data_IF_123574073116
#
_entry.id   IF_123574073116
#
_cell.length_a   1.000
_cell.length_b   1.000
_cell.length_c   1.000
_cell.angle_alpha   90.00
_cell.angle_beta   90.00
_cell.angle_gamma   90.00
#
_symmetry.space_group_name_H-M   'P 1'
#
loop_
_entity.id
_entity.type
_entity.pdbx_description
1 polymer ?
#
# COMPACT_ATOMS: atom_id res chain seq x y z
N UNK A 1 10.43 -4.41 -26.42
CA UNK A 1 10.63 -4.85 -25.32
C UNK A 1 11.65 -5.05 -23.95
N UNK A 2 12.05 -3.79 -24.37
CA UNK A 2 12.79 -3.19 -23.14
C UNK A 2 12.09 -2.45 -22.13
N UNK A 3 10.52 -2.59 -22.22
CA UNK A 3 10.00 -1.93 -20.84
C UNK A 3 9.79 -3.02 -19.80
N UNK A 4 10.09 -4.45 -20.04
CA UNK A 4 8.99 -5.32 -18.56
C UNK A 4 10.57 -5.49 -17.99
N UNK A 5 11.67 -4.88 -18.05
CA UNK A 5 13.08 -5.09 -17.36
C UNK A 5 12.67 -4.56 -15.94
N UNK A 6 12.37 -5.17 -14.93
CA UNK A 6 12.35 -4.57 -13.47
C UNK A 6 13.26 -4.30 -12.99
N UNK A 7 13.33 -2.49 -12.05
CA UNK A 7 14.29 -1.87 -11.71
C UNK A 7 14.43 -2.49 -10.15
N UNK A 8 13.41 -2.60 -9.74
CA UNK A 8 13.54 -2.64 -8.15
C UNK A 8 12.11 -3.38 -7.90
N UNK A 9 11.73 -4.13 -6.96
CA UNK A 9 10.31 -5.10 -6.22
C UNK A 9 10.24 -4.64 -4.86
N UNK A 10 9.19 -4.70 -3.98
CA UNK A 10 8.54 -4.35 -3.03
C UNK A 10 7.54 -5.47 -2.98
N UNK A 11 7.93 -6.44 -1.69
CA UNK A 11 7.23 -7.10 -1.19
C UNK A 11 7.17 -7.22 0.45
N UNK A 12 5.68 -7.45 0.63
CA UNK A 12 5.30 -7.36 2.15
C UNK A 12 6.53 -8.36 3.09
N UNK A 13 6.75 -7.77 4.17
CA UNK A 13 7.86 -8.59 4.61
C UNK A 13 6.92 -9.99 5.43
N UNK A 14 7.30 -11.74 5.56
CA UNK A 14 6.49 -12.12 6.07
C UNK A 14 6.42 -12.03 7.44
N UNK A 15 7.01 -12.02 8.26
CA UNK A 15 6.93 -11.27 9.64
C UNK A 15 5.72 -10.54 10.06
N UNK A 16 6.08 -9.35 9.36
CA UNK A 16 5.28 -8.23 10.25
C UNK A 16 3.22 -8.53 9.00
N UNK A 17 3.53 -9.36 7.86
CA UNK A 17 2.36 -10.06 7.30
C UNK A 17 1.45 -10.76 8.06
N UNK A 18 2.35 -11.72 9.01
CA UNK A 18 1.95 -12.40 9.98
C UNK A 18 1.14 -11.79 11.05
N UNK A 19 1.97 -10.85 11.89
CA UNK A 19 1.72 -10.36 12.70
C UNK A 19 0.57 -9.29 12.70
N UNK A 20 0.80 -8.53 11.68
CA UNK A 20 -0.57 -8.05 10.95
C UNK A 20 -1.70 -8.43 11.44
N UNK A 21 -1.77 -9.85 10.03
CA UNK A 21 -3.34 -10.10 10.34
C UNK A 21 -3.81 -11.06 11.38
N UNK A 22 -2.59 -11.79 12.16
CA UNK A 22 -2.54 -12.81 13.55
C UNK A 22 -3.63 -11.90 14.55
N UNK A 23 -2.51 -10.42 14.44
CA UNK A 23 -3.38 -9.19 15.64
C UNK A 23 -4.46 -8.97 15.14
N UNK A 24 -5.17 -8.70 14.12
CA UNK A 24 -6.26 -8.35 13.30
C UNK A 24 -7.39 -9.33 13.41
N UNK A 25 -6.90 -10.74 13.37
CA UNK A 25 -7.78 -12.24 13.59
C UNK A 25 -7.90 -12.36 15.32
N UNK A 26 -6.98 -11.84 16.16
CA UNK A 26 -6.91 -12.44 17.11
C UNK A 26 -8.18 -10.78 18.13
N UNK A 27 -7.68 -9.40 17.32
CA UNK A 27 -8.74 -8.90 17.67
C UNK A 27 -10.21 -8.92 17.67
N UNK A 28 -10.57 -9.11 15.97
CA UNK A 28 -11.53 -10.05 15.40
C UNK A 28 -12.28 -11.08 16.07
N UNK A 29 -11.32 -11.72 16.74
CA UNK A 29 -12.14 -13.15 17.42
C UNK A 29 -12.47 -12.86 19.05
N UNK A 30 -11.91 -12.36 19.41
CA UNK A 30 -12.01 -11.02 20.92
C UNK A 30 -13.83 -10.97 21.23
N UNK A 31 -13.51 -10.09 20.28
CA UNK A 31 -14.41 -8.84 19.68
C UNK A 31 -15.81 -9.60 19.77
N UNK A 32 -16.34 -10.78 19.04
CA UNK A 32 -17.23 -11.62 18.75
C UNK A 32 -17.47 -12.32 19.83
N UNK A 33 -16.15 -12.88 20.47
CA UNK A 33 -16.21 -14.15 21.82
C UNK A 33 -17.34 -13.18 22.77
N UNK A 34 -16.75 -11.77 23.19
CA UNK A 34 -17.04 -11.32 24.51
C UNK A 34 -18.67 -10.92 23.68
N UNK A 35 -19.00 -10.24 22.58
CA UNK A 35 -20.39 -10.06 22.37
C UNK A 35 -21.17 -11.09 22.76
N UNK A 36 -20.81 -12.76 22.12
CA UNK A 36 -21.65 -13.51 22.46
C UNK A 36 -21.54 -14.52 24.33
N UNK A 37 -20.29 -14.46 24.57
CA UNK A 37 -20.49 -15.09 26.03
C UNK A 37 -20.73 -14.21 26.70
N UNK A 38 -20.83 -12.75 26.97
CA UNK A 38 -21.66 -11.65 27.75
C UNK A 38 -22.09 -10.88 26.86
N UNK A 39 -24.00 -10.80 26.45
CA UNK A 39 -24.07 -10.29 25.47
C UNK A 39 -24.68 -9.22 25.69
N UNK A 40 -24.67 -7.88 25.58
CA UNK A 40 -24.95 -6.95 26.39
C UNK A 40 -26.39 -6.52 25.41
N UNK A 41 -26.77 -5.51 25.58
CA UNK A 41 -27.84 -4.87 25.14
C UNK A 41 -28.09 -4.96 23.64
N UNK A 42 -29.08 -4.96 22.66
CA UNK A 42 -29.46 -5.40 21.39
C UNK A 42 -28.24 -4.40 20.59
N UNK A 43 -28.22 -3.30 20.52
CA UNK A 43 -27.80 -2.48 19.84
C UNK A 43 -26.12 -2.38 20.06
N UNK A 44 -25.56 -2.84 21.23
CA UNK A 44 -23.88 -3.46 21.52
C UNK A 44 -23.87 -4.30 20.86
N UNK A 45 -24.71 -5.62 20.85
CA UNK A 45 -24.61 -6.77 20.71
C UNK A 45 -24.13 -6.68 18.85
N UNK A 46 -25.16 -5.72 18.14
CA UNK A 46 -25.21 -5.68 17.04
C UNK A 46 -23.22 -5.11 16.48
N UNK A 47 -23.53 -4.10 16.84
CA UNK A 47 -22.43 -3.12 17.08
C UNK A 47 -21.02 -4.08 17.41
N UNK A 48 -20.79 -4.87 18.39
CA UNK A 48 -19.98 -5.53 18.32
C UNK A 48 -19.28 -6.71 17.24
N UNK A 49 -20.30 -7.24 17.03
CA UNK A 49 -20.77 -8.37 16.02
C UNK A 49 -20.10 -8.08 14.52
N UNK A 50 -20.55 -6.44 14.36
CA UNK A 50 -20.36 -5.33 12.75
C UNK A 50 -18.53 -5.30 13.21
N UNK A 51 -18.17 -5.10 14.13
CA UNK A 51 -16.64 -4.15 14.38
C UNK A 51 -15.85 -5.55 14.50
N UNK A 52 -16.25 -6.79 15.45
CA UNK A 52 -15.71 -7.85 14.92
C UNK A 52 -15.31 -8.93 13.49
N UNK A 53 -16.75 -8.41 12.54
CA UNK A 53 -16.47 -8.74 11.34
C UNK A 53 -15.40 -8.44 10.77
N UNK A 54 -16.45 -7.21 10.71
CA UNK A 54 -15.29 -5.98 10.00
C UNK A 54 -13.81 -6.78 10.41
N UNK A 55 -13.25 -6.48 11.20
CA UNK A 55 -11.51 -7.29 12.16
C UNK A 55 -10.69 -7.96 11.11
N UNK A 56 -11.88 -9.05 11.39
CA UNK A 56 -11.99 -10.43 10.87
C UNK A 56 -11.92 -10.22 8.89
N UNK A 57 -12.32 -9.84 8.38
CA UNK A 57 -13.00 -8.99 7.01
C UNK A 57 -11.43 -8.51 6.50
N UNK A 58 -10.77 -7.93 7.26
CA UNK A 58 -10.07 -6.38 7.19
C UNK A 58 -8.48 -7.21 7.73
N UNK A 59 -8.23 -8.64 8.54
CA UNK A 59 -7.70 -9.40 8.08
C UNK A 59 -7.28 -10.38 6.84
N UNK A 60 -8.39 -10.85 6.55
CA UNK A 60 -8.60 -11.93 5.27
C UNK A 60 -8.08 -10.74 4.16
N UNK A 61 -8.72 -9.66 3.99
CA UNK A 61 -8.18 -8.64 3.03
C UNK A 61 -6.75 -8.37 2.77
N UNK A 62 -6.19 -8.14 3.96
CA UNK A 62 -4.92 -7.67 4.39
C UNK A 62 -4.03 -8.94 4.21
N UNK A 63 -4.28 -10.37 4.21
CA UNK A 63 -3.73 -11.69 3.58
C UNK A 63 -3.78 -11.66 2.26
N UNK A 64 -4.62 -11.46 1.58
CA UNK A 64 -4.97 -11.22 0.01
C UNK A 64 -3.79 -10.02 -0.38
N UNK A 65 -4.25 -8.97 0.06
CA UNK A 65 -3.34 -7.85 -0.72
C UNK A 65 -2.23 -8.45 -0.45
N UNK A 66 -1.37 -8.53 0.45
CA UNK A 66 -0.20 -9.01 1.19
C UNK A 66 0.65 -9.85 0.32
N UNK A 67 -0.29 -10.64 -0.26
CA UNK A 67 0.15 -11.54 -1.44
C UNK A 67 0.97 -11.31 -2.87
N UNK A 68 0.77 -9.78 -3.19
CA UNK A 68 1.21 -9.35 -4.28
C UNK A 68 2.30 -8.56 -4.21
N UNK A 69 3.24 -8.07 -4.83
CA UNK A 69 4.41 -7.28 -4.58
C UNK A 69 3.87 -5.84 -6.10
N UNK A 70 4.87 -4.90 -5.61
CA UNK A 70 5.02 -3.88 -5.94
C UNK A 70 6.50 -4.25 -6.95
N UNK A 71 6.06 -3.58 -8.34
CA UNK A 71 7.26 -3.91 -9.05
C UNK A 71 7.90 -2.26 -9.93
N UNK A 72 8.99 -1.90 -9.59
CA UNK A 72 9.37 -0.82 -10.92
C UNK A 72 9.89 -0.77 -12.17
N UNK A 73 9.10 -0.56 -13.42
CA UNK A 73 9.85 -0.89 -14.91
C UNK A 73 10.63 0.41 -14.73
N UNK A 74 11.01 0.83 -16.03
CA UNK A 74 11.25 1.60 -16.86
C UNK A 74 10.32 2.72 -16.64
N UNK A 75 9.15 2.43 -17.02
CA UNK A 75 8.23 3.09 -17.92
C UNK A 75 6.95 3.12 -16.70
N UNK A 76 6.77 1.88 -15.82
CA UNK A 76 5.71 2.10 -15.14
C UNK A 76 6.09 1.35 -13.42
N UNK A 77 5.43 1.92 -12.15
CA UNK A 77 5.55 1.44 -11.07
C UNK A 77 3.88 0.49 -10.77
N UNK A 78 4.10 -0.63 -11.30
CA UNK A 78 3.18 -1.51 -11.20
C UNK A 78 2.60 -2.83 -9.96
N UNK A 79 1.75 -3.40 -9.68
CA UNK A 79 1.03 -4.66 -8.93
C UNK A 79 1.02 -5.62 -9.50
N UNK A 80 1.30 -6.99 -8.82
CA UNK A 80 1.27 -8.09 -9.38
C UNK A 80 -0.04 -8.81 -9.43
N UNK A 81 -0.74 -7.58 -8.95
CA UNK A 81 -2.31 -7.90 -9.06
C UNK A 81 -3.24 -7.66 -10.24
N UNK A 82 -2.73 -6.97 -11.18
CA UNK A 82 -2.74 -6.53 -12.83
C UNK A 82 -2.90 -5.18 -12.52
N UNK A 83 -2.61 -4.12 -11.17
CA UNK A 83 -3.13 -2.80 -11.47
C UNK A 83 -1.49 -1.95 -11.81
N UNK A 84 -2.12 -1.02 -12.57
CA UNK A 84 -0.58 -0.28 -13.01
C UNK A 84 -0.81 0.85 -11.75
N UNK A 85 0.06 1.27 -10.84
CA UNK A 85 -0.01 2.21 -9.73
C UNK A 85 0.27 3.62 -10.38
N UNK A 86 1.28 3.22 -10.88
CA UNK A 86 1.66 5.28 -11.46
C UNK A 86 2.46 4.32 -12.82
N UNK A 87 2.33 5.58 -14.45
CA UNK A 87 3.06 5.61 -15.15
C UNK A 87 4.14 6.29 -14.75
N UNK A 88 5.65 6.78 -14.97
CA UNK A 88 6.65 6.99 -14.71
C UNK A 88 6.33 8.48 -15.03
N UNK A 89 5.96 8.53 -16.11
CA UNK A 89 5.36 10.15 -16.80
C UNK A 89 4.29 10.99 -16.40
N UNK A 90 3.34 10.05 -16.10
CA UNK A 90 2.39 10.56 -14.88
C UNK A 90 2.56 10.93 -13.22
N UNK A 91 3.78 11.04 -12.88
CA UNK A 91 4.83 10.78 -11.68
C UNK A 91 4.98 12.57 -11.52
N UNK A 92 4.21 13.20 -11.09
CA UNK A 92 4.35 14.69 -10.57
C UNK A 92 5.75 14.65 -9.38
N UNK A 93 5.02 14.36 -8.30
CA UNK A 93 6.36 14.25 -7.25
C UNK A 93 6.46 13.19 -6.70
N UNK A 94 7.57 12.93 -5.70
CA UNK A 94 7.43 11.55 -4.39
C UNK A 94 7.83 12.19 -3.16
N UNK A 95 6.82 11.85 -2.47
CA UNK A 95 7.00 12.54 -1.11
C UNK A 95 7.65 11.65 -0.47
N UNK A 96 8.94 11.31 0.77
CA UNK A 96 9.94 11.34 1.33
C UNK A 96 9.93 11.15 2.90
N UNK A 97 9.34 12.84 2.64
CA UNK A 97 9.68 13.72 4.05
C UNK A 97 8.90 13.19 5.18
N UNK A 98 9.36 13.38 6.86
CA UNK A 98 8.86 13.08 8.02
C UNK A 98 7.36 13.50 8.27
N UNK A 99 7.44 14.61 7.64
CA UNK A 99 5.81 15.49 7.98
C UNK A 99 4.67 14.91 6.45
N UNK A 100 5.59 13.95 5.90
CA UNK A 100 4.42 13.41 4.77
C UNK A 100 3.50 12.56 5.33
N UNK A 101 2.03 12.29 5.46
CA UNK A 101 1.46 10.84 5.70
C UNK A 101 1.52 9.88 5.36
N UNK A 102 2.93 9.17 5.23
CA UNK A 102 3.34 8.31 4.51
C UNK A 102 2.73 6.97 4.81
N UNK A 103 2.42 5.81 4.64
CA UNK A 103 2.12 4.18 4.94
C UNK A 103 3.61 4.19 5.58
N UNK A 104 3.70 3.38 7.04
CA UNK A 104 4.71 2.91 7.73
C UNK A 104 5.38 1.95 6.88
N UNK A 105 6.96 2.79 6.77
CA UNK A 105 7.90 2.04 5.95
C UNK A 105 7.87 2.60 4.49
N UNK A 106 7.40 3.27 4.38
CA UNK A 106 6.49 3.73 3.23
C UNK A 106 6.69 5.18 2.19
N UNK A 107 6.29 5.84 1.04
CA UNK A 107 6.72 7.00 0.37
C UNK A 107 5.01 7.18 -0.11
N UNK A 108 5.33 8.50 -0.57
CA UNK A 108 4.00 8.68 -1.00
C UNK A 108 4.41 9.14 -2.91
N UNK A 109 3.78 9.25 -3.54
CA UNK A 109 3.18 9.35 -5.00
C UNK A 109 2.27 10.49 -4.93
N UNK A 110 2.47 11.47 -5.68
CA UNK A 110 1.25 11.97 -6.17
C UNK A 110 1.38 12.51 -7.83
N UNK A 111 0.30 11.95 -8.39
CA UNK A 111 0.35 11.92 -10.31
C UNK A 111 -0.28 13.62 -10.39
N UNK A 112 -0.16 13.58 -11.43
CA UNK A 112 -0.60 14.51 -12.59
C UNK A 112 -2.40 14.14 -12.91
N UNK A 113 -2.68 13.17 -13.32
CA UNK A 113 -4.15 12.66 -12.89
C UNK A 113 -4.73 12.01 -12.14
N UNK A 114 -5.56 12.53 -11.79
CA UNK A 114 -6.41 11.72 -10.67
C UNK A 114 -7.08 9.95 -11.28
N UNK A 115 -7.12 9.01 -10.57
CA UNK A 115 -7.41 7.61 -11.26
C UNK A 115 -8.42 6.89 -10.11
N UNK A 116 -8.92 5.63 -10.23
CA UNK A 116 -9.86 4.60 -9.54
C UNK A 116 -9.32 5.07 -8.12
N UNK A 117 -10.30 4.95 -7.21
CA UNK A 117 -9.68 4.53 -5.88
C UNK A 117 -9.39 2.74 -5.58
N UNK A 118 -8.40 3.06 -5.35
CA UNK A 118 -7.64 1.38 -5.01
C UNK A 118 -7.41 1.42 -3.64
N UNK A 119 -7.55 0.53 -2.74
CA UNK A 119 -6.54 -0.02 -1.44
C UNK A 119 -6.21 -1.47 -1.66
N UNK A 120 -5.09 -1.59 -1.29
CA UNK A 120 -4.62 -2.98 -0.59
C UNK A 120 -3.97 -2.88 0.25
N UNK A 121 -4.76 -3.51 1.69
CA UNK A 121 -3.98 -3.10 2.71
C UNK A 121 -2.83 -3.20 3.29
N UNK A 122 -2.32 -2.81 4.01
CA UNK A 122 -0.44 -3.10 4.59
C UNK A 122 0.29 -3.48 3.43
N UNK A 123 0.10 -3.03 1.75
CA UNK A 123 0.56 -2.81 0.75
C UNK A 123 0.48 -1.02 0.16
N UNK A 124 -0.61 -0.89 -0.99
CA UNK A 124 -0.54 0.52 -1.18
C UNK A 124 -2.10 1.07 -1.08
N UNK A 125 -2.11 2.65 -1.35
CA UNK A 125 -3.22 2.71 -1.86
C UNK A 125 -2.98 3.82 -2.95
N UNK A 126 -4.80 4.15 -3.85
CA UNK A 126 -4.97 5.44 -3.81
C UNK A 126 -6.05 6.03 -3.92
N UNK A 127 -6.14 7.24 -3.49
CA UNK A 127 -6.97 8.20 -3.83
C UNK A 127 -7.04 9.26 -4.10
N UNK A 128 -7.58 9.54 -5.47
CA UNK A 128 -7.74 10.65 -6.72
C UNK A 128 -6.44 10.52 -7.26
N UNK A 129 -5.27 11.74 -7.27
CA UNK A 129 -4.01 11.58 -7.31
C UNK A 129 -3.04 11.58 -6.32
N UNK A 130 -3.33 10.95 -5.66
CA UNK A 130 -2.17 10.72 -4.09
C UNK A 130 -2.35 9.02 -4.17
N UNK A 131 -1.48 8.53 -3.77
CA UNK A 131 -0.71 7.06 -4.00
C UNK A 131 0.26 6.82 -2.39
N UNK A 132 -0.15 6.23 -1.82
CA UNK A 132 0.71 5.73 -0.65
C UNK A 132 0.98 4.12 -0.91
N UNK A 133 2.89 3.84 -0.77
CA UNK A 133 3.38 2.54 -0.77
C UNK A 133 4.10 2.55 -0.03
N UNK A 134 3.44 1.22 0.82
CA UNK A 134 4.09 0.96 2.03
C UNK A 134 2.79 0.45 2.99
N UNK A 135 3.62 0.06 4.47
CA UNK A 135 2.52 -0.71 5.39
C UNK A 135 3.62 -1.81 6.37
N UNK A 136 3.44 -3.26 5.78
CA UNK A 136 3.92 -4.27 6.11
C UNK A 136 5.16 -4.70 5.24
N UNK A 137 5.68 -3.55 4.17
CA UNK A 137 6.76 -3.70 2.99
C UNK A 137 8.20 -3.30 4.43
N UNK A 138 9.60 -3.92 3.58
CA UNK A 138 10.36 -3.73 4.67
C UNK A 138 11.10 -1.84 3.87
N UNK A 139 11.74 -1.30 5.06
CA UNK A 139 11.66 0.21 4.78
C UNK A 139 12.77 0.62 4.04
N UNK A 140 13.70 -0.58 4.02
CA UNK A 140 14.71 -0.74 3.03
C UNK A 140 14.50 -0.47 1.91
N UNK A 141 13.46 -1.81 1.31
CA UNK A 141 12.97 -2.32 0.25
C UNK A 141 11.99 -0.48 -0.18
N UNK A 142 11.47 -0.10 0.11
CA UNK A 142 10.63 1.21 -0.04
C UNK A 142 11.31 2.16 0.05
N UNK A 143 12.18 2.65 1.01
CA UNK A 143 13.48 3.18 0.05
C UNK A 143 14.29 3.35 -0.80
N UNK A 144 14.76 2.33 -0.82
CA UNK A 144 15.91 1.89 -2.28
C UNK A 144 14.94 2.38 -3.63
N UNK A 145 13.42 1.62 -3.77
CA UNK A 145 12.75 1.92 -4.48
C UNK A 145 12.42 3.44 -4.67
N UNK A 146 12.14 4.28 -3.48
CA UNK A 146 11.94 5.50 -3.54
C UNK A 146 12.85 6.23 -4.02
N UNK A 147 13.88 5.83 -3.71
CA UNK A 147 15.35 6.42 -4.32
C UNK A 147 15.71 6.48 -5.61
N UNK A 148 15.50 5.32 -6.47
CA UNK A 148 15.63 4.66 -7.49
C UNK A 148 14.49 5.54 -8.48
N UNK A 149 13.46 5.76 -7.83
CA UNK A 149 12.00 6.75 -8.71
C UNK A 149 12.20 7.73 -8.28
N UNK A 150 12.63 8.78 -7.49
CA UNK A 150 13.17 9.63 -7.46
C UNK A 150 14.32 10.72 -8.94
N UNK A 151 15.22 9.36 -9.00
CA UNK A 151 16.28 9.66 -9.91
C UNK A 151 15.53 9.70 -11.41
N UNK A 152 15.16 8.80 -11.98
CA UNK A 152 13.90 7.85 -13.17
C UNK A 152 13.23 9.65 -13.30
N UNK A 153 12.34 10.10 -12.15
CA UNK A 153 11.71 11.51 -12.31
C UNK A 153 12.25 12.58 -12.63
N UNK A 154 13.76 12.55 -12.27
CA UNK A 154 14.60 13.79 -12.37
C UNK A 154 15.18 13.81 -13.79
N UNK A 155 15.82 12.27 -14.29
CA UNK A 155 16.15 12.35 -15.34
C UNK A 155 15.15 12.57 -16.34
N UNK A 156 13.77 12.21 -16.75
CA UNK A 156 12.96 12.44 -17.21
C UNK A 156 12.77 14.06 -17.18
N UNK A 157 12.23 14.56 -15.93
CA UNK A 157 12.28 16.09 -16.13
C UNK A 157 13.87 17.40 -16.76
N UNK A 158 14.97 16.67 -16.06
CA UNK A 158 16.18 17.00 -17.13
C UNK A 158 16.07 16.65 -18.88
N UNK A 159 15.33 15.68 -19.40
CA UNK A 159 15.08 15.53 -21.17
C UNK A 159 14.32 16.03 -21.45
N UNK A 160 12.84 16.38 -20.87
CA UNK A 160 11.95 17.43 -21.54
C UNK A 160 12.31 18.56 -21.02
N UNK A 161 13.46 18.79 -20.44
CA UNK A 161 13.94 20.59 -20.38
C UNK A 161 14.68 21.06 -21.41
N UNK A 162 15.23 20.27 -21.79
CA UNK A 162 16.36 20.56 -22.99
C UNK A 162 17.41 20.51 -23.18
N UNK A 163 17.80 20.14 -21.54
CA UNK A 163 19.19 20.78 -21.77
C UNK A 163 20.20 19.22 -21.56
N UNK A 164 20.79 18.98 -22.56
CA UNK A 164 21.68 18.31 -22.77
C UNK A 164 23.06 19.09 -23.37
#
# INVERSE_FOLDING_TARGET
MMSDEIVATVKASEARRYMGVGMLSMVGGLVIYVALSTPPSMAWLVFLLVVGSAALWLAARMWQATQFQIELTKTELRCTDGNVIARIDDIQNIDRGFFAFKPSNGFLIKTKTPASRIWRPGLWWRFGRQIGVGGVTPGSQSKAMSEILAAMIAMRDQAGDGRL
#
